data_IF_321302312753
#
_entry.id   IF_321302312753
#
_cell.length_a   1.000
_cell.length_b   1.000
_cell.length_c   1.000
_cell.angle_alpha   90.00
_cell.angle_beta   90.00
_cell.angle_gamma   90.00
#
_symmetry.space_group_name_H-M   'P 1'
#
loop_
_entity.id
_entity.type
_entity.pdbx_description
1 polymer ?
#
# COMPACT_ATOMS: atom_id res chain seq x y z
N UNK A 1 -6.10 28.88 -12.88
CA UNK A 1 -5.18 26.94 -13.51
C UNK A 1 -5.10 26.23 -11.81
N UNK A 2 -5.96 25.66 -11.91
CA UNK A 2 -5.66 24.57 -10.22
C UNK A 2 -4.40 23.76 -10.53
N UNK A 3 -3.38 24.32 -10.11
CA UNK A 3 -2.19 23.43 -10.03
C UNK A 3 -2.04 22.21 -8.58
N UNK A 4 -2.27 20.91 -9.77
CA UNK A 4 -2.42 19.68 -9.08
C UNK A 4 -1.10 19.48 -8.41
N UNK A 5 -0.36 19.81 -7.10
CA UNK A 5 0.69 19.16 -7.04
C UNK A 5 0.70 18.11 -6.36
N UNK A 6 1.29 17.08 -7.32
CA UNK A 6 1.55 15.44 -7.33
C UNK A 6 2.90 15.33 -7.29
N UNK A 7 2.93 15.17 -5.57
CA UNK A 7 5.10 15.05 -5.17
C UNK A 7 4.70 13.77 -4.26
N UNK A 8 5.24 12.70 -4.59
CA UNK A 8 5.95 11.39 -4.01
C UNK A 8 6.82 11.72 -3.26
N UNK A 9 7.28 11.56 -2.09
CA UNK A 9 8.42 12.02 -1.09
C UNK A 9 8.26 11.32 -0.34
N UNK A 10 9.14 9.89 -0.23
CA UNK A 10 9.08 8.89 0.64
C UNK A 10 10.34 9.05 1.99
N UNK A 11 10.21 10.09 2.40
CA UNK A 11 10.58 10.18 3.62
C UNK A 11 9.77 10.98 4.83
N UNK A 12 9.65 10.00 5.79
CA UNK A 12 9.05 9.85 6.85
C UNK A 12 8.58 10.98 7.95
N UNK A 13 9.98 12.31 7.85
CA UNK A 13 10.30 13.41 8.59
C UNK A 13 9.58 14.80 7.83
N UNK A 14 10.27 14.53 6.73
CA UNK A 14 9.15 15.41 5.45
C UNK A 14 7.47 15.24 5.40
N UNK A 15 6.87 14.21 5.52
CA UNK A 15 5.93 13.57 5.24
C UNK A 15 4.78 14.68 5.78
N UNK A 16 4.75 14.74 7.33
CA UNK A 16 4.02 15.24 8.22
C UNK A 16 3.77 16.83 7.98
N UNK A 17 5.26 17.57 7.49
CA UNK A 17 5.32 18.73 7.34
C UNK A 17 4.63 19.22 6.07
N UNK A 18 4.74 18.03 5.42
CA UNK A 18 3.76 18.44 4.00
C UNK A 18 2.54 18.35 4.32
N UNK A 19 2.29 17.47 4.54
CA UNK A 19 0.81 17.25 4.95
C UNK A 19 -0.35 18.51 5.26
N UNK A 20 0.58 19.11 6.90
CA UNK A 20 0.39 20.11 7.45
C UNK A 20 -0.02 21.23 6.39
N UNK A 21 1.16 21.50 5.44
CA UNK A 21 0.91 22.66 5.23
C UNK A 21 0.07 22.51 3.67
N UNK A 22 -0.51 20.89 3.39
CA UNK A 22 -1.59 20.58 2.38
C UNK A 22 -3.00 20.89 3.34
N UNK A 23 -3.11 20.24 4.50
CA UNK A 23 -4.20 20.70 5.16
C UNK A 23 -4.98 22.17 5.28
N UNK A 24 -3.45 23.45 5.40
CA UNK A 24 -4.03 24.31 5.71
C UNK A 24 -4.18 25.14 4.10
N UNK A 25 -3.52 24.55 3.28
CA UNK A 25 -4.04 25.12 1.66
C UNK A 25 -5.26 25.17 1.17
N UNK A 26 -5.57 23.55 2.11
CA UNK A 26 -7.03 23.33 1.63
C UNK A 26 -8.15 24.10 1.92
N UNK A 27 -8.11 24.71 2.81
CA UNK A 27 -8.75 25.75 3.40
C UNK A 27 -9.61 26.83 1.93
N UNK A 28 -8.58 27.01 1.09
CA UNK A 28 -8.44 27.71 0.38
C UNK A 28 -8.82 26.92 -1.18
N UNK A 29 -8.42 25.60 -1.60
CA UNK A 29 -8.86 25.02 -2.92
C UNK A 29 -8.49 23.39 -2.30
N UNK A 30 -9.69 22.73 -3.66
CA UNK A 30 -9.14 21.20 -3.30
C UNK A 30 -7.90 20.47 -3.55
N UNK A 31 -7.78 19.98 -2.35
CA UNK A 31 -6.11 19.35 -2.82
C UNK A 31 -6.73 17.91 -2.32
N UNK A 32 -5.63 17.31 -2.99
CA UNK A 32 -5.80 15.36 -3.21
C UNK A 32 -4.25 15.08 -3.19
N UNK A 33 -4.43 14.45 -2.15
CA UNK A 33 -2.84 13.57 -1.54
C UNK A 33 -3.02 12.33 -1.63
N UNK A 34 -2.39 11.46 -1.99
CA UNK A 34 -1.82 10.35 -1.86
C UNK A 34 -0.30 10.12 -1.98
N UNK A 35 0.12 8.69 -1.37
CA UNK A 35 1.51 8.44 -0.89
C UNK A 35 1.39 7.33 -2.15
N UNK A 36 0.35 6.76 -2.83
CA UNK A 36 0.37 5.94 -4.21
C UNK A 36 -0.96 6.11 -4.89
N UNK A 37 -0.41 6.36 -5.98
CA UNK A 37 -1.56 7.18 -7.25
C UNK A 37 -2.56 6.17 -7.79
N UNK A 38 -2.33 4.45 -7.17
CA UNK A 38 -2.77 3.22 -7.89
C UNK A 38 -4.30 3.48 -7.07
N UNK A 39 -5.05 2.89 -7.64
CA UNK A 39 -6.75 3.12 -7.26
C UNK A 39 -6.58 1.89 -6.70
N UNK A 40 -6.51 0.63 -7.61
CA UNK A 40 -5.84 -0.81 -7.07
C UNK A 40 -5.43 -1.11 -5.83
N UNK A 41 -4.48 -0.34 -5.74
CA UNK A 41 -3.49 -0.34 -4.51
C UNK A 41 -4.81 -0.04 -3.28
N UNK A 42 -4.96 0.71 -3.20
CA UNK A 42 -5.86 1.73 -2.35
C UNK A 42 -7.58 0.52 -2.36
N UNK A 43 -8.32 0.05 -3.19
CA UNK A 43 -9.17 -0.85 -3.23
C UNK A 43 -8.42 -2.00 -2.22
N UNK A 44 -7.33 -1.97 -2.98
CA UNK A 44 -6.39 -3.59 -1.91
C UNK A 44 -6.42 -3.18 -0.68
N UNK A 45 -5.95 -2.25 -0.05
CA UNK A 45 -6.29 -1.79 1.19
C UNK A 45 -7.16 -2.38 2.21
N UNK A 46 -8.44 -1.65 1.14
CA UNK A 46 -9.75 -1.61 1.62
C UNK A 46 -10.03 -3.34 2.11
N UNK A 47 -9.74 -3.92 1.05
CA UNK A 47 -10.13 -5.66 0.83
C UNK A 47 -9.22 -6.30 2.43
N UNK A 48 -8.43 -5.60 2.61
CA UNK A 48 -7.24 -6.25 3.64
C UNK A 48 -8.26 -5.81 5.06
N UNK A 49 -8.67 -4.60 5.08
CA UNK A 49 -9.33 -4.01 6.55
C UNK A 49 -10.53 -4.65 6.81
N UNK A 50 -10.84 -5.44 5.42
CA UNK A 50 -12.51 -6.56 5.76
C UNK A 50 -11.64 -8.17 6.08
N UNK A 51 -10.86 -8.24 5.03
CA UNK A 51 -10.23 -9.65 4.81
C UNK A 51 -9.79 -9.79 6.31
N UNK A 52 -8.91 -9.04 6.78
CA UNK A 52 -8.10 -9.64 8.17
C UNK A 52 -8.70 -9.78 9.53
N UNK A 53 -10.21 -9.05 9.79
CA UNK A 53 -10.38 -9.49 11.01
C UNK A 53 -11.31 -10.23 10.60
N UNK A 54 -11.95 -11.18 9.69
CA UNK A 54 -12.25 -12.48 9.13
C UNK A 54 -11.49 -13.78 9.05
N UNK A 55 -10.25 -13.27 8.70
CA UNK A 55 -9.23 -14.44 8.93
C UNK A 55 -7.88 -14.36 9.79
N UNK A 56 -8.64 -13.85 11.11
CA UNK A 56 -7.88 -13.82 12.44
C UNK A 56 -7.13 -15.33 12.85
N UNK A 57 -7.42 -16.32 12.43
CA UNK A 57 -6.79 -17.62 12.58
C UNK A 57 -5.93 -18.29 11.38
N UNK A 58 -5.74 -17.01 10.54
CA UNK A 58 -4.98 -17.68 9.14
C UNK A 58 -3.83 -17.17 9.45
N UNK A 59 -2.63 -17.94 9.03
CA UNK A 59 -1.22 -16.95 8.70
C UNK A 59 -1.30 -16.38 7.26
N UNK A 60 -0.37 -15.48 7.95
CA UNK A 60 -0.30 -14.10 6.41
C UNK A 60 1.13 -14.45 6.02
N UNK A 61 1.13 -14.21 5.03
CA UNK A 61 2.44 -13.99 3.94
C UNK A 61 2.66 -13.17 2.81
N UNK A 62 3.27 -12.10 2.76
CA UNK A 62 3.34 -11.01 1.69
C UNK A 62 4.50 -11.19 1.08
N UNK A 63 4.03 -11.15 -0.41
CA UNK A 63 5.09 -11.35 -1.10
C UNK A 63 5.06 -9.95 -2.28
N UNK A 64 5.94 -9.55 -2.90
CA UNK A 64 6.19 -8.67 -3.90
C UNK A 64 7.57 -8.42 -4.99
N UNK A 65 6.92 -8.55 -5.91
CA UNK A 65 7.90 -8.77 -7.21
C UNK A 65 8.23 -7.33 -7.96
N UNK A 66 9.36 -7.09 -8.34
CA UNK A 66 9.83 -5.96 -9.26
C UNK A 66 10.79 -6.19 -10.09
N UNK A 67 11.29 -5.37 -10.98
CA UNK A 67 12.17 -5.15 -11.79
C UNK A 67 13.37 -5.54 -11.07
N UNK A 68 14.57 -5.75 -11.97
CA UNK A 68 15.98 -6.49 -11.41
C UNK A 68 16.78 -4.49 -11.09
N UNK A 69 16.35 -3.34 -11.30
CA UNK A 69 16.92 -2.35 -11.03
C UNK A 69 16.03 -1.86 -9.80
N UNK A 70 15.41 -2.56 -8.99
CA UNK A 70 14.48 -1.91 -8.26
C UNK A 70 15.22 -2.20 -7.08
N UNK A 71 15.75 -0.66 -6.43
CA UNK A 71 16.75 -0.91 -4.79
C UNK A 71 16.28 -1.16 -3.75
N UNK A 72 15.11 -0.75 -3.59
CA UNK A 72 14.41 -0.57 -2.07
C UNK A 72 13.97 -1.91 -2.09
N UNK A 73 14.02 -2.64 -1.31
CA UNK A 73 13.22 -3.83 -0.85
C UNK A 73 13.08 -4.14 0.76
N UNK A 74 11.98 -4.27 1.40
CA UNK A 74 10.50 -4.92 0.67
C UNK A 74 9.82 -3.24 -0.17
N UNK A 75 9.10 -3.03 -1.32
CA UNK A 75 8.78 -1.90 -1.59
C UNK A 75 7.85 -1.05 -0.84
N UNK A 76 8.02 0.12 -0.77
CA UNK A 76 6.96 1.18 -0.34
C UNK A 76 5.52 0.73 -0.12
N UNK A 77 5.24 -0.02 -1.10
CA UNK A 77 3.55 -0.69 -1.01
C UNK A 77 3.47 -1.85 -0.36
N UNK A 78 4.29 -2.63 -0.44
CA UNK A 78 4.18 -3.70 0.44
C UNK A 78 4.63 -3.58 1.78
N UNK A 79 5.27 -2.69 2.21
CA UNK A 79 4.97 -1.83 3.51
C UNK A 79 3.87 -1.31 4.16
N UNK A 80 3.13 -0.13 3.18
CA UNK A 80 2.22 -0.05 2.68
C UNK A 80 0.88 -0.83 3.41
N UNK A 81 1.27 -2.08 2.73
CA UNK A 81 0.30 -3.24 2.63
C UNK A 81 0.36 -4.27 4.12
N UNK A 82 1.57 -3.61 4.75
CA UNK A 82 2.18 -4.75 6.02
C UNK A 82 1.49 -3.25 7.24
N UNK A 83 1.56 -2.27 6.91
CA UNK A 83 1.25 -1.22 8.10
C UNK A 83 -0.10 -1.42 8.51
N UNK A 84 -1.45 -1.48 7.19
CA UNK A 84 -2.75 -2.19 7.36
C UNK A 84 -2.91 -3.25 8.34
N UNK A 85 -2.37 -3.80 8.14
CA UNK A 85 -2.53 -5.51 8.24
C UNK A 85 -2.42 -5.38 10.08
N UNK A 86 -0.99 -4.56 10.08
CA UNK A 86 -0.47 -4.68 11.66
C UNK A 86 -1.18 -4.06 12.52
N UNK A 87 -1.60 -2.14 11.98
CA UNK A 87 -3.19 -1.94 12.97
C UNK A 87 -4.28 -3.12 13.25
N UNK A 88 -4.17 -3.54 12.21
CA UNK A 88 -5.45 -4.98 12.58
C UNK A 88 -5.47 -6.14 13.45
N UNK A 89 -3.42 -6.65 13.48
CA UNK A 89 -3.24 -6.81 14.14
C UNK A 89 -1.76 -6.69 14.81
N UNK A 90 -2.38 -5.81 16.21
CA UNK A 90 -1.10 -5.43 16.44
C UNK A 90 -0.06 -5.77 17.36
N UNK A 91 -0.06 -7.23 17.44
CA UNK A 91 0.60 -8.60 17.86
C UNK A 91 1.87 -8.40 16.81
N UNK A 92 1.07 -8.20 15.16
CA UNK A 92 2.14 -8.79 14.15
C UNK A 92 3.89 -8.45 14.10
N UNK A 93 4.56 -9.18 14.21
CA UNK A 93 6.04 -9.09 14.01
C UNK A 93 6.20 -9.39 12.21
N UNK A 94 7.04 -8.51 11.84
CA UNK A 94 7.52 -9.45 10.22
C UNK A 94 8.44 -9.85 10.63
N UNK A 95 8.68 -10.97 9.48
CA UNK A 95 9.49 -12.13 9.56
C UNK A 95 10.30 -12.05 7.96
N UNK A 96 11.60 -11.28 7.64
CA UNK A 96 11.77 -11.39 6.39
C UNK A 96 12.97 -12.65 5.26
N UNK A 97 13.04 -13.21 6.40
CA UNK A 97 14.17 -14.42 6.18
C UNK A 97 13.81 -15.40 7.26
N UNK A 98 13.42 -16.29 6.69
CA UNK A 98 13.50 -17.96 7.91
C UNK A 98 14.48 -18.57 7.52
N UNK A 99 15.24 -18.60 6.63
CA UNK A 99 16.29 -19.37 6.67
C UNK A 99 17.14 -20.00 7.84
N UNK A 100 17.53 -19.46 8.51
CA UNK A 100 18.43 -19.67 9.87
C UNK A 100 17.26 -19.87 11.31
N UNK A 101 16.29 -20.12 10.86
CA UNK A 101 15.43 -20.35 11.90
C UNK A 101 14.70 -21.94 11.91
N UNK A 102 14.97 -22.39 12.97
CA UNK A 102 15.03 -23.66 13.72
C UNK A 102 13.31 -23.79 14.32
N UNK A 103 12.59 -22.69 14.81
CA UNK A 103 11.62 -22.49 15.86
C UNK A 103 10.96 -22.70 14.61
N UNK A 104 9.17 -23.86 14.99
CA UNK A 104 7.93 -23.27 13.72
C UNK A 104 7.44 -21.53 13.88
N UNK A 105 7.20 -21.42 13.23
CA UNK A 105 6.40 -20.33 12.56
C UNK A 105 5.24 -19.94 13.73
N UNK A 106 5.56 -18.78 14.12
CA UNK A 106 4.73 -17.96 15.38
C UNK A 106 3.26 -17.55 14.62
N UNK A 107 2.26 -17.35 15.32
CA UNK A 107 1.44 -16.61 15.02
C UNK A 107 0.98 -15.65 14.77
N UNK A 108 1.97 -14.86 15.35
CA UNK A 108 2.66 -13.26 15.08
C UNK A 108 3.15 -13.24 13.91
N UNK A 109 3.97 -13.83 13.10
CA UNK A 109 4.83 -13.89 12.32
C UNK A 109 3.96 -13.24 10.99
N UNK A 110 4.32 -12.13 10.51
CA UNK A 110 4.18 -11.95 9.45
C UNK A 110 5.47 -12.18 8.19
N UNK A 111 5.29 -13.10 7.16
CA UNK A 111 6.28 -12.93 6.71
C UNK A 111 6.09 -12.11 5.29
N UNK A 112 7.37 -11.67 4.64
CA UNK A 112 7.73 -10.15 4.28
C UNK A 112 8.94 -11.01 3.15
N UNK A 113 8.18 -10.77 1.87
CA UNK A 113 9.15 -11.42 0.49
C UNK A 113 9.19 -10.41 -0.89
N UNK A 114 10.98 -10.17 -1.05
CA UNK A 114 10.70 -9.41 -2.12
C UNK A 114 11.70 -10.23 -2.85
N UNK A 115 11.15 -9.95 -4.30
CA UNK A 115 11.58 -10.95 -5.45
C UNK A 115 12.07 -9.65 -6.42
N UNK A 116 13.08 -9.75 -7.30
CA UNK A 116 13.79 -9.35 -8.38
C UNK A 116 13.93 -9.85 -9.64
N UNK A 117 13.28 -9.57 -10.37
CA UNK A 117 13.46 -10.29 -11.93
C UNK A 117 12.70 -9.11 -13.00
N UNK A 118 13.71 -9.36 -14.01
CA UNK A 118 13.07 -8.77 -15.34
C UNK A 118 12.82 -7.78 -15.27
N UNK A 119 11.56 -7.21 -15.97
CA UNK A 119 10.76 -6.07 -16.04
C UNK A 119 9.69 -5.99 -15.94
N UNK A 120 9.47 -6.71 -14.48
CA UNK A 120 8.51 -6.76 -13.64
C UNK A 120 7.73 -5.46 -13.16
N UNK A 121 6.74 -4.75 -13.34
CA UNK A 121 6.61 -3.28 -12.81
C UNK A 121 5.83 -3.44 -11.81
N UNK A 122 5.10 -4.65 -11.08
CA UNK A 122 5.20 -4.52 -9.78
C UNK A 122 3.78 -5.70 -9.31
N UNK A 123 4.44 -6.52 -8.70
CA UNK A 123 3.03 -6.91 -8.20
C UNK A 123 3.01 -7.36 -6.77
N UNK A 124 2.24 -7.67 -5.82
CA UNK A 124 1.68 -7.96 -4.61
C UNK A 124 0.78 -9.09 -4.10
N UNK A 125 1.14 -10.04 -3.83
CA UNK A 125 0.50 -11.06 -3.17
C UNK A 125 -0.09 -10.88 -1.59
N UNK A 126 -0.83 -11.09 -0.92
CA UNK A 126 -1.32 -11.32 0.15
C UNK A 126 -1.99 -12.64 0.98
N UNK A 127 -0.82 -13.48 0.43
CA UNK A 127 -1.21 -15.13 0.85
C UNK A 127 -1.89 -15.18 2.59
N UNK A 128 -2.95 -15.81 3.13
CA UNK A 128 -4.02 -16.09 4.13
C UNK A 128 -3.68 -17.74 3.94
N UNK A 129 -3.30 -18.22 5.08
CA UNK A 129 -3.11 -19.73 5.05
C UNK A 129 -4.04 -20.23 6.16
N UNK A 130 -4.92 -20.85 6.09
CA UNK A 130 -5.79 -21.83 7.28
C UNK A 130 -5.09 -23.38 7.12
N UNK A 131 -6.39 -24.21 8.12
CA UNK A 131 -5.81 -25.22 8.13
C UNK A 131 -6.80 -25.87 6.67
N UNK A 132 -5.59 -26.56 5.67
CA UNK A 132 -6.43 -27.77 4.52
C UNK A 132 -6.72 -26.46 3.35
N UNK A 133 -6.73 -25.11 3.64
CA UNK A 133 -7.21 -24.05 2.30
C UNK A 133 -5.91 -22.66 2.48
N UNK A 134 -6.39 -22.20 1.33
CA UNK A 134 -5.62 -21.07 1.09
C UNK A 134 -6.05 -19.77 0.79
N UNK A 135 -6.12 -18.32 1.43
CA UNK A 135 -6.89 -17.66 -0.14
C UNK A 135 -5.59 -16.33 -0.40
N UNK A 136 -5.54 -16.19 -1.70
CA UNK A 136 -4.50 -15.61 -2.29
C UNK A 136 -5.51 -14.21 -2.53
N UNK A 137 -4.89 -12.68 -2.55
CA UNK A 137 -5.34 -11.42 -3.00
C UNK A 137 -4.04 -10.58 -3.21
N UNK A 138 -4.60 -10.65 -4.54
CA UNK A 138 -3.42 -9.84 -5.39
C UNK A 138 -3.66 -8.65 -6.13
N UNK A 139 -2.60 -8.21 -6.43
CA UNK A 139 -2.51 -7.01 -7.50
C UNK A 139 -1.22 -6.98 -8.25
N UNK A 140 -1.82 -7.07 -9.45
CA UNK A 140 -0.50 -6.86 -10.54
C UNK A 140 -0.49 -5.30 -11.42
N UNK A 141 0.66 -4.88 -11.85
CA UNK A 141 0.64 -3.63 -12.09
C UNK A 141 1.12 -4.07 -14.10
N UNK A 142 0.71 -4.07 -14.61
CA UNK A 142 1.22 -4.13 -16.51
C UNK A 142 1.40 -3.15 -16.74
N UNK A 143 1.63 -2.13 -16.24
CA UNK A 143 2.23 -0.77 -16.90
C UNK A 143 2.24 0.34 -15.85
N UNK A 144 3.12 1.34 -15.72
CA UNK A 144 3.46 2.28 -14.56
C UNK A 144 2.12 3.22 -15.12
N UNK A 145 1.55 3.44 -16.30
CA UNK A 145 0.20 3.98 -16.11
C UNK A 145 -1.01 3.92 -15.33
N UNK A 146 -1.33 2.86 -14.70
CA UNK A 146 -1.97 2.60 -13.47
C UNK A 146 -1.81 4.45 -12.46
N UNK A 147 -0.67 4.88 -12.31
CA UNK A 147 -0.06 5.88 -11.29
C UNK A 147 -0.75 6.97 -12.19
N UNK A 148 -0.38 7.17 -13.58
CA UNK A 148 -1.12 8.58 -14.04
C UNK A 148 -2.49 8.20 -14.41
N UNK A 149 -3.37 7.01 -14.73
CA UNK A 149 -4.90 7.34 -14.77
C UNK A 149 -5.25 7.32 -13.22
N UNK A 150 -4.72 6.57 -12.23
CA UNK A 150 -5.10 7.04 -10.77
C UNK A 150 -5.21 8.59 -10.46
N UNK A 151 -3.87 9.15 -10.60
CA UNK A 151 -4.34 10.71 -10.65
C UNK A 151 -4.87 11.46 -11.91
N UNK A 152 -5.34 11.30 -12.96
CA UNK A 152 -6.60 11.54 -13.72
C UNK A 152 -7.65 11.43 -13.10
N UNK A 153 -7.87 10.34 -13.14
CA UNK A 153 -9.30 9.78 -12.16
C UNK A 153 -9.69 10.56 -10.60
N UNK A 154 -8.38 11.18 -10.16
CA UNK A 154 -8.55 11.68 -9.19
C UNK A 154 -8.51 12.95 -9.17
N UNK A 155 -8.34 13.47 -10.51
CA UNK A 155 -8.29 14.87 -10.88
C UNK A 155 -9.70 15.55 -11.53
N UNK A 156 -10.25 14.15 -11.91
CA UNK A 156 -11.48 14.36 -12.85
C UNK A 156 -12.86 14.65 -11.46
N UNK A 157 -12.46 14.03 -10.42
CA UNK A 157 -13.31 14.24 -9.50
C UNK A 157 -13.01 15.50 -8.53
N UNK A 158 -12.02 16.19 -8.49
CA UNK A 158 -11.42 16.75 -7.32
C UNK A 158 -12.04 17.77 -7.70
N UNK A 159 -11.74 18.04 -9.21
CA UNK A 159 -12.54 19.49 -10.12
C UNK A 159 -14.21 19.86 -9.74
N UNK A 160 -14.93 18.73 -9.08
CA UNK A 160 -16.38 19.29 -8.50
C UNK A 160 -16.19 19.00 -7.06
N UNK A 161 -15.29 19.20 -6.28
CA UNK A 161 -15.37 19.52 -4.72
C UNK A 161 -14.94 20.63 -4.34
N UNK A 162 -15.75 20.80 -3.07
CA UNK A 162 -15.29 22.40 -2.49
C UNK A 162 -13.72 22.06 -2.01
N UNK A 163 -13.89 23.57 -1.47
CA UNK A 163 -12.29 23.46 -0.77
C UNK A 163 -12.05 22.26 0.45
N UNK A 164 -11.43 21.22 0.98
CA UNK A 164 -10.87 20.39 1.50
C UNK A 164 -9.83 19.43 1.18
N UNK A 165 -9.45 18.72 2.04
CA UNK A 165 -8.16 17.82 2.04
C UNK A 165 -8.90 16.64 1.84
N UNK A 166 -8.45 15.90 0.44
CA UNK A 166 -9.23 14.65 0.28
C UNK A 166 -8.01 13.51 -0.16
N UNK A 167 -8.21 12.43 0.50
CA UNK A 167 -7.72 11.14 -0.32
C UNK A 167 -8.45 10.52 -0.80
N UNK A 168 -8.05 8.85 -1.21
CA UNK A 168 -9.10 8.00 -2.14
C UNK A 168 -10.04 7.49 -0.84
N UNK A 169 -9.82 7.81 0.29
CA UNK A 169 -10.94 7.41 1.28
C UNK A 169 -12.55 8.26 1.21
N UNK A 170 -12.03 9.60 0.71
CA UNK A 170 -13.17 10.76 0.79
C UNK A 170 -13.39 11.65 -0.44
N UNK A 171 -12.91 11.00 -1.79
CA UNK A 171 -13.08 11.91 -2.99
C UNK A 171 -14.11 11.27 -3.55
#
# INVERSE_FOLDING_TARGET
GSEMCIRDSATTGEKDTLITKLEKLSQNMPIFFSANMSYGIHALTKILETAVPLLQDFDIELTEAHHNKKVDAPSGTLVKLYDVIKELRAQSTPVYDRHDKTEKRSKDEIGIHAVRGGTIVGEHDILFAGTDETITISHKAQSKDIFANGAIGAAEKLIHKENGYYTFDNL
#
